data_IF_955994276797
#
_entry.id   IF_955994276797
#
_cell.length_a   1.000
_cell.length_b   1.000
_cell.length_c   1.000
_cell.angle_alpha   90.00
_cell.angle_beta   90.00
_cell.angle_gamma   90.00
#
_symmetry.space_group_name_H-M   'P 1'
#
loop_
_entity.id
_entity.type
_entity.pdbx_description
1 polymer ?
#
# COMPACT_ATOMS: atom_id res chain seq x y z
N UNK A 1 32.75 -2.87 -43.22
CA UNK A 1 32.67 -2.83 -41.60
C UNK A 1 33.00 -2.62 -40.58
N UNK A 2 31.93 -1.87 -40.24
CA UNK A 2 32.94 -0.53 -38.72
C UNK A 2 32.83 -1.35 -37.55
N UNK A 3 34.08 -1.77 -36.98
CA UNK A 3 34.11 -2.22 -35.55
C UNK A 3 34.68 -0.99 -35.24
N UNK A 4 33.66 -0.12 -34.34
CA UNK A 4 33.59 0.20 -33.33
C UNK A 4 34.55 -0.19 -32.00
N UNK A 5 36.01 -0.05 -31.67
CA UNK A 5 36.34 -0.05 -30.92
C UNK A 5 35.81 0.61 -29.22
N UNK A 6 35.37 0.38 -28.35
CA UNK A 6 34.77 0.47 -27.17
C UNK A 6 36.42 0.85 -26.15
N UNK A 7 36.78 1.94 -26.23
CA UNK A 7 37.58 1.80 -24.76
C UNK A 7 36.83 1.63 -23.36
N UNK A 8 37.95 1.58 -22.51
CA UNK A 8 37.47 0.71 -21.10
C UNK A 8 36.58 1.87 -20.24
N UNK A 9 37.54 3.16 -20.57
CA UNK A 9 36.94 3.98 -20.09
C UNK A 9 35.82 4.88 -19.99
N UNK A 10 35.35 4.26 -21.46
CA UNK A 10 34.08 4.89 -21.93
C UNK A 10 32.84 3.94 -21.20
N UNK A 11 33.11 2.79 -21.18
CA UNK A 11 32.56 1.84 -20.63
C UNK A 11 32.45 2.19 -18.75
N UNK A 12 33.14 2.30 -17.81
CA UNK A 12 33.64 2.73 -17.21
C UNK A 12 33.38 4.07 -16.55
N UNK A 13 32.74 5.29 -17.50
CA UNK A 13 31.79 6.51 -17.22
C UNK A 13 30.75 6.19 -17.65
N UNK A 14 30.32 5.62 -18.26
CA UNK A 14 28.97 5.53 -18.43
C UNK A 14 28.06 4.73 -17.69
N UNK A 15 28.86 3.69 -17.32
CA UNK A 15 28.39 2.68 -15.77
C UNK A 15 28.30 4.15 -14.46
N UNK A 16 29.31 4.64 -14.30
CA UNK A 16 29.55 5.32 -13.25
C UNK A 16 28.41 6.39 -12.77
N UNK A 17 27.95 7.03 -14.31
CA UNK A 17 26.82 7.99 -14.46
C UNK A 17 25.48 7.09 -14.15
N UNK A 18 25.46 6.28 -14.34
CA UNK A 18 24.08 5.33 -14.16
C UNK A 18 24.05 5.04 -12.90
N UNK A 19 25.07 4.58 -11.87
CA UNK A 19 25.18 4.42 -10.56
C UNK A 19 24.64 5.84 -9.80
N UNK A 20 25.22 7.16 -10.17
CA UNK A 20 25.10 8.20 -9.87
C UNK A 20 23.42 8.32 -9.78
N UNK A 21 23.07 8.63 -11.07
CA UNK A 21 21.33 8.69 -11.27
C UNK A 21 20.14 7.77 -10.07
N UNK A 22 20.89 6.53 -10.32
CA UNK A 22 20.48 5.31 -9.97
C UNK A 22 20.35 5.52 -8.19
N UNK A 23 21.23 6.08 -7.45
CA UNK A 23 21.67 6.81 -6.33
C UNK A 23 20.77 7.56 -5.96
N UNK A 24 20.03 8.78 -6.64
CA UNK A 24 19.73 9.63 -6.44
C UNK A 24 17.86 9.31 -6.66
N UNK A 25 17.73 7.97 -7.33
CA UNK A 25 15.97 7.74 -7.65
C UNK A 25 15.87 6.71 -6.39
N UNK A 26 16.43 5.74 -5.55
CA UNK A 26 16.85 4.84 -4.90
C UNK A 26 15.47 5.57 -3.85
N UNK A 27 16.21 6.17 -3.04
CA UNK A 27 15.25 7.00 -1.70
C UNK A 27 13.82 7.54 -2.48
N UNK A 28 14.14 8.17 -3.32
CA UNK A 28 12.42 8.88 -3.95
C UNK A 28 11.65 7.74 -4.23
N UNK A 29 11.80 6.78 -4.70
CA UNK A 29 11.02 5.60 -5.11
C UNK A 29 10.47 4.46 -3.80
N UNK A 30 11.12 5.23 -2.83
CA UNK A 30 10.98 4.23 -1.54
C UNK A 30 9.82 5.29 -1.01
N UNK A 31 10.09 6.85 -0.97
CA UNK A 31 9.05 6.95 -0.72
C UNK A 31 7.60 7.42 -1.48
N UNK A 32 7.72 7.09 -2.69
CA UNK A 32 6.95 7.28 -3.36
C UNK A 32 5.94 6.11 -3.07
N UNK A 33 6.44 4.73 -2.95
CA UNK A 33 6.07 3.77 -3.24
C UNK A 33 5.54 3.37 -1.92
N UNK A 34 5.64 3.98 -0.49
CA UNK A 34 5.13 4.26 0.54
C UNK A 34 3.99 4.77 0.38
N UNK A 35 3.78 6.34 0.20
CA UNK A 35 2.91 7.26 0.06
C UNK A 35 1.72 6.25 -1.43
N UNK A 36 2.07 5.43 -1.80
CA UNK A 36 1.23 4.73 -2.83
C UNK A 36 0.28 3.52 -2.44
N UNK A 37 1.44 3.04 -1.05
CA UNK A 37 0.44 2.23 -0.34
C UNK A 37 -1.18 2.73 0.77
N UNK A 38 -0.57 3.76 0.84
CA UNK A 38 -0.96 4.64 2.08
C UNK A 38 -2.62 5.04 1.18
N UNK A 39 -2.54 5.42 0.20
CA UNK A 39 -3.43 6.15 -0.28
C UNK A 39 -3.93 4.76 -1.14
N UNK A 40 -3.62 3.67 -1.47
CA UNK A 40 -4.16 2.39 -1.52
C UNK A 40 -4.94 1.83 -0.28
N UNK A 41 -4.00 2.17 0.71
CA UNK A 41 -5.17 1.60 2.25
C UNK A 41 -6.52 2.69 2.32
N UNK A 42 -5.92 3.76 1.76
CA UNK A 42 -7.22 4.56 2.10
C UNK A 42 -8.43 4.61 1.00
N UNK A 43 -8.10 3.89 -0.27
CA UNK A 43 -9.03 3.67 -0.65
C UNK A 43 -10.12 2.81 -0.30
N UNK A 44 -9.59 1.66 0.29
CA UNK A 44 -9.67 0.48 0.11
C UNK A 44 -10.46 0.36 1.42
N UNK A 45 -10.38 1.33 2.52
CA UNK A 45 -11.38 1.49 3.24
C UNK A 45 -12.66 2.51 2.75
N UNK A 46 -12.03 3.52 1.87
CA UNK A 46 -13.34 4.33 2.08
C UNK A 46 -14.88 3.50 1.06
N UNK A 47 -14.29 2.46 0.49
CA UNK A 47 -14.73 1.71 -0.53
C UNK A 47 -15.54 0.21 0.76
N UNK A 48 -15.09 0.09 1.48
CA UNK A 48 -15.60 -1.00 2.40
C UNK A 48 -16.73 0.47 3.41
N UNK A 49 -16.53 1.46 3.45
CA UNK A 49 -17.27 2.20 4.17
C UNK A 49 -18.75 2.30 3.22
N UNK A 50 -18.59 2.90 2.06
CA UNK A 50 -19.34 2.82 1.00
C UNK A 50 -20.45 1.74 1.10
N UNK A 51 -19.78 0.07 1.39
CA UNK A 51 -20.04 -1.00 1.49
C UNK A 51 -21.18 -1.42 2.34
N UNK A 52 -20.49 -0.73 3.24
CA UNK A 52 -21.19 -0.71 4.84
C UNK A 52 -22.76 0.19 4.99
N UNK A 53 -22.45 1.38 4.84
CA UNK A 53 -23.62 2.34 4.25
C UNK A 53 -24.55 2.12 3.57
N UNK A 54 -24.37 1.10 2.26
CA UNK A 54 -25.53 0.58 1.41
C UNK A 54 -26.33 -0.38 2.26
N UNK A 55 -25.16 -1.25 2.98
CA UNK A 55 -25.95 -2.47 3.75
C UNK A 55 -26.96 -1.49 4.89
N UNK A 56 -26.25 -0.67 5.16
CA UNK A 56 -27.13 -0.24 6.41
C UNK A 56 -28.44 0.46 6.24
N UNK A 57 -28.76 0.89 4.87
CA UNK A 57 -29.87 1.40 3.76
C UNK A 57 -30.67 0.29 3.93
N UNK A 58 -30.35 -0.69 3.08
CA UNK A 58 -30.89 -2.16 2.97
C UNK A 58 -31.74 -2.78 4.02
N UNK A 59 -30.98 -2.53 5.07
CA UNK A 59 -31.02 -3.48 6.61
C UNK A 59 -31.89 -2.48 7.51
N UNK A 60 -32.67 -1.55 7.20
CA UNK A 60 -33.35 -0.51 8.34
C UNK A 60 -32.65 0.11 9.17
N UNK A 61 -30.79 0.22 8.94
CA UNK A 61 -30.45 1.07 9.90
C UNK A 61 -29.15 0.15 10.45
N UNK A 62 -29.65 -1.52 10.66
CA UNK A 62 -28.90 -2.33 11.36
C UNK A 62 -27.28 -2.60 10.76
N UNK A 63 -26.79 -2.42 11.60
CA UNK A 63 -24.61 -1.81 11.22
C UNK A 63 -24.08 -3.72 11.09
N UNK A 64 -23.76 -4.24 10.88
CA UNK A 64 -23.17 -5.55 10.76
C UNK A 64 -22.16 -5.47 12.13
N UNK A 65 -22.48 -6.73 12.67
CA UNK A 65 -21.86 -6.51 14.30
C UNK A 65 -20.31 -6.99 14.26
N UNK A 66 -19.36 -6.27 14.62
CA UNK A 66 -17.70 -6.61 14.36
C UNK A 66 -17.26 -7.93 15.02
N UNK A 67 -18.24 -8.48 16.02
CA UNK A 67 -18.26 -9.30 16.52
C UNK A 67 -19.30 -10.53 16.90
N UNK A 68 -19.30 -11.38 16.48
CA UNK A 68 -20.25 -12.20 16.69
C UNK A 68 -19.65 -13.55 17.33
N UNK A 69 -19.91 -13.84 18.97
CA UNK A 69 -18.90 -15.19 19.79
C UNK A 69 -19.65 -16.04 19.25
N UNK A 70 -20.73 -16.46 18.32
CA UNK A 70 -21.41 -17.53 17.86
C UNK A 70 -21.20 -18.21 16.70
N UNK A 71 -20.50 -17.09 15.80
CA UNK A 71 -19.52 -18.04 14.83
C UNK A 71 -18.27 -17.45 14.07
N UNK A 72 -17.39 -18.32 14.77
CA UNK A 72 -15.65 -17.93 13.84
C UNK A 72 -15.48 -17.46 12.69
N UNK A 73 -16.43 -17.52 11.83
CA UNK A 73 -16.42 -17.23 10.80
C UNK A 73 -17.11 -16.00 10.00
N UNK A 74 -17.21 -15.01 10.68
CA UNK A 74 -17.86 -13.91 10.20
C UNK A 74 -16.64 -12.44 10.55
N UNK A 75 -15.35 -12.92 10.63
CA UNK A 75 -14.65 -11.61 11.14
C UNK A 75 -13.77 -11.58 9.45
N UNK A 76 -14.46 -11.94 8.50
CA UNK A 76 -13.63 -11.86 6.97
C UNK A 76 -13.43 -10.57 6.43
N UNK A 77 -14.46 -9.50 6.75
CA UNK A 77 -14.27 -7.97 6.57
C UNK A 77 -13.14 -7.38 7.88
N UNK A 78 -13.18 -7.92 9.18
CA UNK A 78 -11.92 -7.22 9.42
C UNK A 78 -11.17 -7.98 9.19
N UNK A 79 -10.99 -9.04 8.51
CA UNK A 79 -9.76 -9.47 8.18
C UNK A 79 -9.21 -8.56 6.56
N UNK A 80 -10.16 -8.36 5.69
CA UNK A 80 -9.83 -7.42 4.52
C UNK A 80 -9.46 -6.47 4.84
N UNK A 81 -10.07 -5.64 6.11
CA UNK A 81 -9.12 -4.32 6.34
C UNK A 81 -7.84 -4.57 6.77
N UNK A 82 -7.38 -5.44 7.47
CA UNK A 82 -5.88 -5.81 7.80
C UNK A 82 -5.27 -6.47 6.72
N UNK A 83 -5.58 -7.10 5.71
CA UNK A 83 -4.76 -7.13 4.54
C UNK A 83 -4.70 -5.95 3.76
N UNK A 84 -5.40 -4.94 3.99
CA UNK A 84 -5.49 -3.99 2.71
C UNK A 84 -5.01 -2.61 3.51
N UNK A 85 -4.25 -2.44 4.51
CA UNK A 85 -4.23 -1.66 5.13
C UNK A 85 -2.21 -2.40 5.72
N UNK A 86 -1.49 -1.59 5.95
CA UNK A 86 -0.10 -2.07 6.02
C UNK A 86 0.15 -2.16 7.98
N UNK A 87 0.19 -3.12 8.52
CA UNK A 87 0.07 -3.10 9.92
C UNK A 87 0.53 -1.67 10.86
N UNK A 88 1.38 -1.44 10.22
CA UNK A 88 1.82 0.20 10.32
C UNK A 88 1.11 1.38 10.60
N UNK A 89 -0.19 1.01 10.07
CA UNK A 89 -0.94 2.41 9.87
C UNK A 89 -2.35 1.98 10.81
N UNK A 90 -2.29 0.76 11.43
CA UNK A 90 -3.35 0.29 12.13
C UNK A 90 -2.21 0.45 13.45
N UNK A 91 -0.75 0.45 13.38
CA UNK A 91 -0.26 0.90 14.86
C UNK A 91 -0.49 2.32 15.32
N UNK A 92 0.00 3.08 14.09
CA UNK A 92 -0.86 4.14 14.14
C UNK A 92 -1.86 4.93 14.74
N UNK A 93 -2.81 4.27 13.82
CA UNK A 93 -4.18 4.81 14.63
C UNK A 93 -4.63 4.15 15.90
N UNK A 94 -3.96 2.94 16.33
CA UNK A 94 -4.34 2.46 18.10
C UNK A 94 -3.52 3.75 18.66
N UNK A 95 -2.77 4.06 18.27
CA UNK A 95 -2.12 5.21 19.06
C UNK A 95 -3.08 6.31 19.32
N UNK A 96 -3.47 6.73 18.51
CA UNK A 96 -4.48 8.00 18.19
C UNK A 96 -5.79 7.50 19.30
N UNK A 97 -6.10 6.43 19.28
CA UNK A 97 -7.39 6.00 19.64
C UNK A 97 -7.45 5.05 21.25
N UNK A 98 -6.41 4.62 21.61
CA UNK A 98 -6.02 3.60 22.22
C UNK A 98 -5.72 4.91 23.62
#
# INVERSE_FOLDING_TARGET
>A
MWRKRFTLIELLVVVAIIAILAALLLPALNQARNKARSIACVNNLSSNGKVLALYTEDYNGYILASYDTRNVGSKWWVWSLDISCNKTLLASIRHLFG
#
